data_IF_491954505219
#
_entry.id   IF_491954505219
#
_cell.length_a   1.000
_cell.length_b   1.000
_cell.length_c   1.000
_cell.angle_alpha   90.00
_cell.angle_beta   90.00
_cell.angle_gamma   90.00
#
_symmetry.space_group_name_H-M   'P 1'
#
loop_
_entity.id
_entity.type
_entity.pdbx_description
1 polymer ?
#
# COMPACT_ATOMS: atom_id res chain seq x y z
N UNK A 1 3.97 8.26 11.43
CA UNK A 1 5.22 7.33 11.69
C UNK A 1 5.10 6.41 12.63
N UNK A 2 4.59 6.09 13.82
CA UNK A 2 3.67 5.25 14.52
C UNK A 2 2.87 4.50 14.02
N UNK A 3 2.24 5.15 13.78
CA UNK A 3 0.86 4.41 13.04
C UNK A 3 1.14 3.77 11.78
N UNK A 4 1.87 4.05 10.69
CA UNK A 4 2.40 3.43 9.84
C UNK A 4 2.81 2.23 9.80
N UNK A 5 3.65 2.18 11.16
CA UNK A 5 4.61 1.18 11.25
C UNK A 5 3.70 -0.06 12.01
N UNK A 6 2.77 0.36 12.92
CA UNK A 6 1.57 -0.57 13.27
C UNK A 6 0.52 -1.48 11.82
N UNK A 7 0.07 -0.22 10.97
CA UNK A 7 -0.20 -1.05 9.72
C UNK A 7 -0.10 -2.22 8.68
N UNK A 8 1.68 -1.39 8.46
CA UNK A 8 1.94 -2.43 8.45
C UNK A 8 2.21 -3.86 8.65
N UNK A 9 3.00 -3.48 10.21
CA UNK A 9 2.90 -5.31 11.05
C UNK A 9 1.42 -5.88 11.07
N UNK A 10 0.16 -4.80 10.96
CA UNK A 10 -0.94 -5.95 11.09
C UNK A 10 -1.32 -6.32 9.52
N UNK A 11 -0.48 -5.66 8.27
CA UNK A 11 -1.23 -6.13 6.99
C UNK A 11 0.02 -7.28 7.45
N UNK A 12 1.23 -7.28 7.89
CA UNK A 12 1.71 -8.59 7.67
C UNK A 12 0.94 -9.33 8.09
N UNK A 13 0.25 -9.79 8.97
CA UNK A 13 -0.74 -10.80 10.11
C UNK A 13 -1.98 -10.96 9.25
N UNK A 14 -2.36 -9.97 8.43
CA UNK A 14 -3.47 -10.26 7.04
C UNK A 14 -2.92 -11.45 6.41
N UNK A 15 -1.59 -10.66 5.72
CA UNK A 15 -1.12 -11.27 4.51
C UNK A 15 -0.79 -12.57 4.53
N UNK A 16 -0.82 -13.32 5.83
CA UNK A 16 -0.43 -14.36 6.50
C UNK A 16 -2.03 -15.36 6.30
N UNK A 17 -3.08 -14.71 6.43
CA UNK A 17 -4.50 -15.84 6.95
C UNK A 17 -4.93 -15.72 5.46
N UNK A 18 -4.65 -14.38 4.92
CA UNK A 18 -5.41 -14.27 3.42
C UNK A 18 -5.33 -15.43 2.79
N UNK A 19 -6.61 -15.60 1.72
CA UNK A 19 -6.46 -16.72 0.90
C UNK A 19 -6.60 -15.86 -1.10
N UNK A 20 -5.80 -15.61 -1.13
CA UNK A 20 -5.70 -15.04 -2.65
C UNK A 20 -4.05 -15.34 -3.26
N UNK A 21 -4.48 -15.53 -4.64
CA UNK A 21 -3.19 -15.92 -5.23
C UNK A 21 -2.02 -14.86 -5.49
N UNK A 22 -2.74 -13.31 -4.82
CA UNK A 22 -2.31 -11.97 -5.33
C UNK A 22 -0.74 -12.50 -4.24
N UNK A 23 -0.79 -13.04 -3.17
CA UNK A 23 -0.06 -13.02 -2.34
C UNK A 23 1.66 -12.46 -2.35
N UNK A 24 2.04 -12.71 -3.71
CA UNK A 24 3.51 -12.52 -3.92
C UNK A 24 3.48 -10.66 -4.39
N UNK A 25 2.47 -10.45 -5.12
CA UNK A 25 1.97 -9.00 -5.05
C UNK A 25 2.38 -7.96 -4.41
N UNK A 26 1.56 -8.47 -3.22
CA UNK A 26 1.24 -7.67 -1.85
C UNK A 26 2.66 -8.12 -1.16
N UNK A 27 3.48 -9.32 -1.01
CA UNK A 27 4.70 -9.40 -0.13
C UNK A 27 5.74 -8.34 -1.00
N UNK A 28 5.57 -7.88 -2.16
CA UNK A 28 6.35 -7.19 -3.07
C UNK A 28 6.28 -5.67 -2.52
N UNK A 29 5.07 -5.24 -2.32
CA UNK A 29 4.59 -3.75 -1.81
C UNK A 29 4.81 -3.58 -0.16
N UNK A 30 4.66 -5.00 0.47
CA UNK A 30 5.14 -4.66 1.94
C UNK A 30 6.77 -4.86 2.34
N UNK A 31 7.31 -5.35 1.68
CA UNK A 31 8.58 -5.15 1.51
C UNK A 31 9.39 -3.89 0.77
N UNK A 32 8.82 -3.04 0.11
CA UNK A 32 9.11 -2.08 -0.44
C UNK A 32 8.69 -0.57 0.26
N UNK A 33 7.17 -1.45 0.66
CA UNK A 33 7.23 -0.19 1.93
C UNK A 33 7.99 -0.23 3.73
N UNK A 34 8.72 -1.31 4.12
CA UNK A 34 9.65 -1.65 5.00
C UNK A 34 10.44 -1.11 4.70
N UNK A 35 11.36 -1.36 3.27
CA UNK A 35 12.33 -0.22 3.08
C UNK A 35 11.99 1.00 3.36
N UNK A 36 11.92 1.54 2.72
CA UNK A 36 11.29 3.51 2.73
C UNK A 36 11.41 3.19 4.42
N UNK A 37 10.63 2.86 5.24
CA UNK A 37 10.63 3.27 6.68
C UNK A 37 12.12 2.71 7.26
N UNK A 38 12.48 1.80 7.03
CA UNK A 38 13.93 1.39 7.64
C UNK A 38 15.09 2.58 7.16
N UNK A 39 15.30 2.72 5.61
CA UNK A 39 15.99 3.47 4.84
C UNK A 39 16.05 4.46 4.24
N UNK A 40 14.32 5.13 4.22
CA UNK A 40 13.93 6.06 3.26
C UNK A 40 14.39 5.87 1.98
N UNK A 41 14.69 4.96 1.15
CA UNK A 41 15.27 4.48 -0.09
C UNK A 41 14.21 4.30 -1.08
N UNK A 42 12.91 5.32 -1.02
CA UNK A 42 12.06 5.05 -2.03
C UNK A 42 11.07 5.97 -2.24
N UNK A 43 10.44 6.78 -2.98
CA UNK A 43 10.30 8.21 -3.51
C UNK A 43 8.87 7.75 -2.70
N UNK A 44 7.84 8.77 -2.56
CA UNK A 44 6.51 8.44 -2.86
C UNK A 44 5.64 7.91 -3.86
N UNK A 45 6.05 8.66 -5.16
CA UNK A 45 5.87 8.12 -6.55
C UNK A 45 6.17 6.27 -6.61
N UNK A 46 7.46 6.13 -6.45
CA UNK A 46 7.69 4.92 -6.73
C UNK A 46 6.81 3.95 -5.43
N UNK A 47 6.49 4.54 -4.41
CA UNK A 47 5.75 3.60 -3.40
C UNK A 47 4.01 3.67 -3.94
N UNK A 48 3.91 4.85 -4.26
CA UNK A 48 2.42 5.09 -4.85
C UNK A 48 1.93 4.49 -6.16
N UNK A 49 3.59 4.25 -6.74
CA UNK A 49 3.00 2.89 -8.01
C UNK A 49 2.78 1.60 -7.80
N UNK A 50 3.16 1.22 -6.38
CA UNK A 50 2.40 -0.05 -6.17
C UNK A 50 0.66 0.05 -5.62
N UNK A 51 0.22 1.02 -5.77
CA UNK A 51 -1.40 1.02 -5.37
C UNK A 51 -2.02 0.96 -6.78
N UNK A 52 -0.78 1.77 -7.91
CA UNK A 52 -1.84 2.14 -9.21
C UNK A 52 -0.80 2.40 -10.15
N UNK A 53 -0.24 1.83 -11.25
CA UNK A 53 0.85 2.20 -11.75
C UNK A 53 0.22 2.83 -13.13
N UNK A 54 -1.13 3.41 -13.05
CA UNK A 54 -1.30 4.06 -13.86
C UNK A 54 -2.11 2.76 -15.52
N UNK A 55 -1.60 1.57 -15.25
CA UNK A 55 -2.39 0.51 -15.84
C UNK A 55 -3.12 -0.41 -15.77
N UNK A 56 -4.25 -0.82 -15.83
CA UNK A 56 -5.04 -1.92 -15.77
C UNK A 56 -4.58 -3.26 -15.33
N UNK A 57 -3.30 -3.57 -15.45
CA UNK A 57 -2.58 -4.70 -15.20
C UNK A 57 -2.07 -5.07 -13.97
N UNK A 58 -1.23 -4.35 -13.44
CA UNK A 58 -1.15 -4.13 -12.43
C UNK A 58 -1.25 -3.33 -11.15
N UNK A 59 -0.57 -3.02 -9.63
CA UNK A 59 -1.12 -2.56 -8.66
C UNK A 59 -2.15 -3.07 -7.91
N UNK A 60 -2.21 -2.78 -6.76
CA UNK A 60 -3.06 -3.36 -5.52
C UNK A 60 -4.36 -3.01 -5.81
N UNK A 61 -5.17 -1.89 -6.06
CA UNK A 61 -6.67 -1.73 -6.67
C UNK A 61 -6.67 -2.58 -7.67
N UNK A 62 -5.65 -3.13 -8.54
CA UNK A 62 -5.91 -4.17 -9.67
C UNK A 62 -5.96 -5.65 -9.58
N UNK A 63 -5.08 -5.48 -8.47
CA UNK A 63 -5.28 -6.97 -8.05
C UNK A 63 -6.34 -7.24 -6.90
N UNK A 64 -6.91 -6.32 -6.17
CA UNK A 64 -8.03 -6.13 -5.17
C UNK A 64 -9.29 -6.71 -6.10
N UNK A 65 -9.40 -5.90 -7.27
CA UNK A 65 -10.65 -5.98 -8.30
C UNK A 65 -11.00 -7.27 -8.68
N UNK A 66 -9.11 -7.90 -9.10
CA UNK A 66 -9.29 -9.14 -9.86
C UNK A 66 -9.68 -10.91 -8.50
N UNK A 67 -9.51 -9.89 -7.67
CA UNK A 67 -9.67 -11.26 -6.58
C UNK A 67 -11.14 -11.48 -6.04
N UNK A 68 -11.49 -12.99 -6.75
CA UNK A 68 -13.07 -13.37 -6.77
C UNK A 68 -13.46 -13.35 -5.34
N UNK A 69 -13.25 -13.75 -4.33
CA UNK A 69 -13.14 -13.64 -3.02
C UNK A 69 -13.50 -12.08 -2.25
N UNK A 70 -14.81 -11.98 -2.39
CA UNK A 70 -15.23 -11.06 -1.70
C UNK A 70 -15.22 -10.61 -0.05
N UNK A 71 -14.56 -11.87 0.62
CA UNK A 71 -14.57 -12.04 2.26
C UNK A 71 -12.86 -11.57 2.21
N UNK A 72 -12.20 -10.89 1.20
CA UNK A 72 -11.00 -10.55 1.00
C UNK A 72 -10.75 -9.19 1.03
N UNK A 73 -12.27 -8.59 0.50
CA UNK A 73 -12.24 -6.99 0.48
C UNK A 73 -11.44 -6.08 1.74
N UNK A 74 -12.33 -6.65 3.22
CA UNK A 74 -11.15 -5.87 4.20
C UNK A 74 -10.14 -6.04 4.53
N UNK A 75 -9.57 -7.22 4.09
CA UNK A 75 -7.82 -7.54 3.95
C UNK A 75 -7.28 -6.81 3.06
N UNK A 76 -7.35 -6.25 1.52
CA UNK A 76 -7.06 -5.12 0.66
C UNK A 76 -7.31 -4.13 0.97
N UNK A 77 -8.07 -3.78 1.58
CA UNK A 77 -8.78 -2.39 2.09
C UNK A 77 -7.81 -1.84 3.08
N UNK A 78 -7.05 -2.76 4.03
CA UNK A 78 -5.89 -2.91 5.65
C UNK A 78 -4.38 -2.28 4.48
N UNK A 79 -4.36 -3.60 3.38
CA UNK A 79 -3.11 -3.46 2.64
C UNK A 79 -2.80 -2.33 1.74
N UNK A 80 -3.81 -1.92 1.23
CA UNK A 80 -4.07 -0.95 0.04
C UNK A 80 -3.91 0.61 1.01
N UNK A 81 -4.71 0.55 2.24
CA UNK A 81 -3.85 1.77 3.21
C UNK A 81 -2.95 2.00 3.74
N UNK A 82 -2.28 0.34 4.37
CA UNK A 82 -0.88 0.84 4.30
C UNK A 82 0.01 1.24 3.61
N UNK A 83 -0.22 0.96 2.55
CA UNK A 83 0.69 1.12 1.37
C UNK A 83 0.43 2.73 1.06
N UNK A 84 -0.48 3.11 1.29
CA UNK A 84 -1.26 4.38 0.86
C UNK A 84 -0.32 5.59 1.82
N UNK A 85 -0.60 4.92 3.27
CA UNK A 85 -0.08 5.86 4.55
C UNK A 85 1.63 5.83 4.19
N UNK A 86 2.25 4.77 4.00
CA UNK A 86 3.60 4.31 3.78
C UNK A 86 3.77 5.88 2.64
N UNK A 87 3.37 5.52 1.08
CA UNK A 87 3.43 6.71 0.12
C UNK A 87 3.33 7.96 0.43
N UNK A 88 2.28 8.31 1.28
CA UNK A 88 2.26 9.29 1.65
C UNK A 88 3.36 9.99 2.78
N UNK A 89 3.86 8.96 3.50
CA UNK A 89 5.25 9.50 4.33
C UNK A 89 6.12 9.83 3.54
N UNK A 90 6.09 8.86 2.32
CA UNK A 90 7.57 9.26 1.54
C UNK A 90 7.37 10.75 0.90
N UNK A 91 5.64 10.97 0.22
CA UNK A 91 5.95 12.02 -0.12
C UNK A 91 6.28 13.43 0.61
N UNK A 92 5.58 13.32 2.19
CA UNK A 92 6.08 14.42 3.03
C UNK A 92 7.33 14.90 3.23
N UNK A 93 8.23 13.23 3.48
CA UNK A 93 9.36 13.49 3.66
C UNK A 93 10.19 13.84 2.27
N UNK A 94 9.99 13.70 1.47
CA UNK A 94 10.48 14.58 0.42
C UNK A 94 9.91 16.12 0.10
N UNK A 95 9.21 16.29 1.33
CA UNK A 95 8.72 18.15 0.89
C UNK A 95 7.93 18.37 -0.12
N UNK A 96 7.30 17.38 -1.06
CA UNK A 96 6.39 17.55 -2.03
C UNK A 96 5.20 17.96 -1.45
N UNK A 97 4.33 18.89 -1.77
CA UNK A 97 3.26 19.46 -1.55
C UNK A 97 2.38 19.09 -1.73
N UNK A 98 2.30 18.97 -3.09
CA UNK A 98 0.97 17.66 -3.59
C UNK A 98 1.07 16.36 -3.84
N UNK A 99 0.04 15.71 -2.90
CA UNK A 99 -0.20 14.37 -3.29
C UNK A 99 -0.72 14.06 -4.04
N UNK A 100 -0.75 12.84 -4.85
CA UNK A 100 -1.41 12.31 -6.00
C UNK A 100 -3.44 11.96 -5.48
N UNK A 101 -4.30 12.62 -6.40
CA UNK A 101 -5.53 12.97 -5.58
C UNK A 101 -6.32 11.24 -4.81
N UNK A 102 -5.87 10.29 -5.49
CA UNK A 102 -5.99 8.87 -4.19
C UNK A 102 -5.68 8.79 -2.90
N UNK A 103 -4.32 9.58 -3.01
CA UNK A 103 -3.75 10.12 -1.27
C UNK A 103 -4.47 11.07 -0.85
N UNK A 104 -4.81 12.01 -1.71
CA UNK A 104 -5.49 13.14 -0.83
C UNK A 104 -6.61 12.47 0.14
N UNK A 105 -7.65 11.93 -0.46
CA UNK A 105 -9.08 10.80 -0.24
C UNK A 105 -8.75 9.81 1.03
N UNK A 106 -7.90 8.99 1.24
CA UNK A 106 -7.54 8.02 2.03
C UNK A 106 -6.64 8.90 3.61
N UNK A 107 -6.73 10.59 3.52
CA UNK A 107 -6.71 10.73 4.34
C UNK A 107 -7.61 11.86 5.44
N UNK A 108 -8.99 11.42 4.83
CA UNK A 108 -9.93 11.94 5.15
C UNK A 108 -11.11 11.18 5.99
N UNK A 109 -10.84 10.29 6.02
CA UNK A 109 -11.52 8.92 7.54
C UNK A 109 -10.72 8.47 8.39
#
# INVERSE_FOLDING_TARGET
MIDTYFMLIYSEAILNQMKTQYKPQIRAALDDCWSFLENKNKTGKELYTLLDDGTDFNGIFIYMQLDEDETNVPSWDNISYAVGSTAKEAYLFDNQKQLPSPLEILIQI
#
